data_IF_641976426712
#
_entry.id   IF_641976426712
#
_cell.length_a   1.000
_cell.length_b   1.000
_cell.length_c   1.000
_cell.angle_alpha   90.00
_cell.angle_beta   90.00
_cell.angle_gamma   90.00
#
_symmetry.space_group_name_H-M   'P 1'
#
loop_
_entity.id
_entity.type
_entity.pdbx_description
1 polymer ?
#
# COMPACT_ATOMS: atom_id res chain seq x y z
N UNK A 1 -9.02 33.69 -33.13
CA UNK A 1 -9.83 32.24 -31.89
C UNK A 1 -9.59 32.35 -30.66
N UNK A 2 -9.98 32.86 -29.60
CA UNK A 2 -9.09 32.78 -27.97
C UNK A 2 -8.75 31.51 -27.93
N UNK A 3 -7.51 31.24 -27.56
CA UNK A 3 -7.01 30.25 -26.65
C UNK A 3 -7.39 30.17 -25.71
N UNK A 4 -8.28 29.34 -25.64
CA UNK A 4 -9.07 28.68 -23.88
C UNK A 4 -7.80 28.84 -22.87
N UNK A 5 -8.09 29.54 -21.88
CA UNK A 5 -7.02 29.20 -20.84
C UNK A 5 -7.07 27.62 -20.42
N UNK A 6 -5.86 27.20 -21.02
CA UNK A 6 -5.69 25.60 -20.39
C UNK A 6 -5.07 26.10 -18.22
N UNK A 7 -6.19 25.88 -17.83
CA UNK A 7 -5.80 25.97 -16.37
C UNK A 7 -5.39 24.46 -16.15
N UNK A 8 -4.11 24.34 -15.47
CA UNK A 8 -3.40 23.10 -14.92
C UNK A 8 -4.62 22.52 -13.90
N UNK A 9 -5.34 21.65 -13.93
CA UNK A 9 -5.86 20.93 -13.14
C UNK A 9 -4.92 20.70 -11.93
N UNK A 10 -5.29 21.07 -10.63
CA UNK A 10 -4.10 20.24 -9.64
C UNK A 10 -4.29 18.75 -9.67
N UNK A 11 -3.20 17.77 -9.50
CA UNK A 11 -3.50 16.55 -9.85
C UNK A 11 -4.09 16.30 -8.29
N UNK A 12 -4.46 16.76 -7.12
CA UNK A 12 -5.15 16.05 -5.82
C UNK A 12 -6.73 15.99 -7.02
N UNK A 13 -7.14 17.08 -7.20
CA UNK A 13 -8.72 16.90 -7.73
C UNK A 13 -8.45 15.97 -8.88
N UNK A 14 -7.80 15.34 -10.15
CA UNK A 14 -7.47 14.62 -11.01
C UNK A 14 -7.57 12.92 -10.69
N UNK A 15 -6.90 12.72 -9.36
CA UNK A 15 -6.98 11.71 -8.80
C UNK A 15 -8.30 11.55 -7.94
N UNK A 16 -8.76 12.75 -7.23
CA UNK A 16 -10.20 12.42 -6.39
C UNK A 16 -11.19 11.76 -7.64
N UNK A 17 -11.11 12.47 -8.48
CA UNK A 17 -12.17 12.00 -9.61
C UNK A 17 -12.41 10.48 -10.26
N UNK A 18 -10.76 10.15 -10.34
CA UNK A 18 -10.56 8.62 -10.50
C UNK A 18 -11.12 8.08 -9.88
N UNK A 19 -10.89 8.18 -8.39
CA UNK A 19 -11.10 7.57 -7.36
C UNK A 19 -12.85 7.67 -7.14
N UNK A 20 -12.95 8.38 -7.39
CA UNK A 20 -15.04 8.67 -7.18
C UNK A 20 -15.29 7.69 -8.30
N UNK A 21 -14.50 7.68 -9.64
CA UNK A 21 -15.35 7.02 -10.68
C UNK A 21 -14.67 5.21 -10.03
N UNK A 22 -13.80 4.80 -9.38
CA UNK A 22 -13.52 3.28 -9.08
C UNK A 22 -14.70 3.25 -8.00
N UNK A 23 -14.90 4.58 -6.97
CA UNK A 23 -15.99 3.73 -5.82
C UNK A 23 -17.24 3.53 -6.41
N UNK A 24 -17.86 4.20 -7.49
CA UNK A 24 -19.18 4.35 -8.32
C UNK A 24 -18.57 2.93 -9.39
N UNK A 25 -17.68 2.02 -9.00
CA UNK A 25 -17.78 1.34 -10.42
C UNK A 25 -17.70 1.49 -11.84
N UNK A 26 -17.19 2.62 -12.04
CA UNK A 26 -17.60 3.34 -13.51
C UNK A 26 -15.87 2.89 -13.99
N UNK A 27 -15.93 1.95 -15.17
CA UNK A 27 -14.86 1.89 -16.24
C UNK A 27 -14.14 3.23 -16.35
N UNK A 28 -12.60 3.31 -15.90
CA UNK A 28 -11.86 4.03 -16.31
C UNK A 28 -11.35 4.13 -17.24
N UNK A 29 -10.95 5.31 -17.89
CA UNK A 29 -10.32 5.30 -19.61
C UNK A 29 -8.60 4.76 -19.31
N UNK A 30 -7.82 4.77 -20.48
CA UNK A 30 -6.67 4.42 -20.01
C UNK A 30 -5.54 5.18 -19.58
N UNK A 31 -5.68 6.58 -19.42
CA UNK A 31 -4.81 7.53 -18.60
C UNK A 31 -5.51 7.40 -17.31
N UNK A 32 -6.54 7.29 -17.08
CA UNK A 32 -7.03 7.52 -15.82
C UNK A 32 -6.81 6.05 -14.89
N UNK A 33 -7.06 5.15 -16.02
CA UNK A 33 -6.37 3.85 -15.35
C UNK A 33 -4.37 3.89 -15.08
N UNK A 34 -3.64 4.51 -15.56
CA UNK A 34 -2.88 4.68 -15.81
C UNK A 34 -2.27 5.34 -14.35
N UNK A 35 -3.57 6.65 -14.37
CA UNK A 35 -3.16 7.74 -13.16
C UNK A 35 -3.83 6.68 -11.95
N UNK A 36 -4.19 5.69 -11.71
CA UNK A 36 -5.06 5.13 -10.53
C UNK A 36 -3.60 4.13 -10.17
N UNK A 37 -2.94 3.32 -11.16
CA UNK A 37 -1.93 2.69 -11.02
C UNK A 37 -0.78 3.23 -10.53
N UNK A 38 -0.38 4.40 -10.76
CA UNK A 38 0.45 4.99 -10.23
C UNK A 38 0.22 6.17 -8.66
N UNK A 39 -1.19 6.28 -8.63
CA UNK A 39 -1.53 6.52 -7.32
C UNK A 39 -1.22 5.14 -6.00
N UNK A 40 -1.88 4.16 -6.93
CA UNK A 40 -1.70 3.50 -5.88
C UNK A 40 -0.59 2.43 -5.62
N UNK A 41 0.54 3.18 -6.83
CA UNK A 41 1.70 2.34 -6.28
C UNK A 41 2.34 3.46 -5.39
N UNK A 42 2.17 4.80 -5.39
CA UNK A 42 2.69 5.89 -4.75
C UNK A 42 1.97 6.07 -3.14
N UNK A 43 1.19 5.48 -2.99
CA UNK A 43 -0.38 5.10 -1.73
C UNK A 43 0.71 3.77 -1.20
N UNK A 44 0.83 2.68 -1.73
CA UNK A 44 1.98 1.54 -1.42
C UNK A 44 2.90 1.91 -0.76
N UNK A 45 4.12 2.97 -1.50
CA UNK A 45 5.10 2.86 -0.86
C UNK A 45 5.29 4.24 0.25
N UNK A 46 3.83 5.03 0.37
CA UNK A 46 4.04 5.79 1.67
C UNK A 46 3.61 5.03 2.79
N UNK A 47 2.55 3.77 2.33
CA UNK A 47 2.29 2.94 3.37
C UNK A 47 3.31 2.17 3.91
N UNK A 48 3.77 1.59 2.58
CA UNK A 48 4.85 0.61 3.43
C UNK A 48 6.42 1.40 3.96
N UNK A 49 6.24 2.47 3.77
CA UNK A 49 7.68 3.06 4.81
C UNK A 49 7.02 3.52 6.49
N UNK A 50 5.74 3.58 6.15
CA UNK A 50 4.52 3.43 7.66
C UNK A 50 5.03 2.20 8.63
N UNK A 51 4.17 0.96 7.56
CA UNK A 51 4.87 -0.12 7.90
C UNK A 51 6.43 -0.94 8.70
N UNK A 52 7.15 -0.82 7.98
CA UNK A 52 8.56 -0.81 8.12
C UNK A 52 8.80 0.23 9.65
N UNK A 53 8.45 1.29 9.81
CA UNK A 53 8.39 1.95 11.29
C UNK A 53 8.07 1.32 12.36
N UNK A 54 6.64 0.82 11.88
CA UNK A 54 6.01 -0.29 13.33
C UNK A 54 6.55 -1.97 13.03
N UNK A 55 6.90 -2.15 11.99
CA UNK A 55 7.69 -3.49 12.23
C UNK A 55 8.74 -3.72 12.95
N UNK A 56 9.88 -2.23 12.60
CA UNK A 56 10.73 -2.26 12.87
C UNK A 56 10.85 -2.04 14.78
N UNK A 57 9.54 -1.24 15.33
CA UNK A 57 9.61 -1.47 17.11
C UNK A 57 8.96 -2.74 17.44
N UNK A 58 8.55 -3.76 16.63
CA UNK A 58 8.45 -5.46 16.91
C UNK A 58 9.94 -6.49 17.42
N UNK A 59 10.95 -5.32 17.09
CA UNK A 59 12.32 -6.05 16.85
C UNK A 59 12.50 -7.22 15.94
N UNK A 60 11.71 -7.64 14.85
CA UNK A 60 11.98 -8.31 14.03
C UNK A 60 13.11 -7.80 13.19
N UNK A 61 14.19 -9.20 12.68
CA UNK A 61 15.17 -8.81 11.95
C UNK A 61 14.96 -7.91 10.72
N UNK A 62 15.28 -6.62 9.98
CA UNK A 62 14.98 -6.23 9.14
C UNK A 62 14.94 -6.11 7.87
N UNK A 63 15.58 -7.39 7.37
CA UNK A 63 15.42 -8.27 6.25
C UNK A 63 13.33 -8.52 6.35
N UNK A 64 13.25 -9.47 7.58
CA UNK A 64 11.59 -9.73 7.39
C UNK A 64 10.43 -8.69 7.67
N UNK A 65 11.39 -7.59 8.35
CA UNK A 65 10.36 -6.20 8.33
C UNK A 65 10.05 -5.97 6.93
N UNK A 66 11.37 -5.98 5.91
CA UNK A 66 11.44 -5.49 5.08
C UNK A 66 10.34 -6.35 3.68
N UNK A 67 10.64 -7.59 3.94
CA UNK A 67 9.62 -8.56 2.93
C UNK A 67 7.99 -8.43 3.80
N UNK A 68 7.86 -8.31 5.08
CA UNK A 68 6.17 -8.78 5.31
C UNK A 68 5.76 -6.74 5.18
N UNK A 69 6.27 -5.41 4.78
CA UNK A 69 6.46 -4.34 4.08
C UNK A 69 6.07 -4.87 2.50
N UNK A 70 6.83 -5.78 1.95
CA UNK A 70 6.68 -5.34 0.30
C UNK A 70 6.04 -6.63 0.38
N UNK A 71 5.58 -7.62 0.86
CA UNK A 71 3.96 -8.30 0.91
C UNK A 71 2.79 -8.41 1.33
N UNK A 72 3.00 -7.47 2.29
CA UNK A 72 1.50 -7.15 2.68
C UNK A 72 0.58 -8.44 3.01
N UNK A 73 1.00 -8.99 3.78
CA UNK A 73 0.65 -9.61 4.30
C UNK A 73 -1.12 -9.64 5.11
N UNK A 74 -2.18 -10.60 4.47
CA UNK A 74 -3.49 -10.61 4.62
C UNK A 74 -3.81 -11.57 5.67
N UNK A 75 -2.99 -12.39 5.56
CA UNK A 75 -3.28 -14.18 6.51
C UNK A 75 -2.20 -14.58 7.66
N UNK A 76 -2.61 -14.85 8.14
CA UNK A 76 -1.61 -15.30 9.47
C UNK A 76 -0.92 -16.46 8.67
N UNK A 77 -0.80 -16.92 7.66
CA UNK A 77 -0.17 -17.95 7.17
C UNK A 77 0.89 -17.37 6.62
N UNK A 78 0.09 -16.26 5.61
CA UNK A 78 1.79 -15.39 4.91
C UNK A 78 2.61 -15.11 6.07
N UNK A 79 2.15 -14.38 7.05
CA UNK A 79 3.17 -13.67 8.33
C UNK A 79 4.15 -15.23 8.65
N UNK A 80 3.02 -16.04 9.03
CA UNK A 80 4.08 -17.50 9.20
C UNK A 80 5.03 -17.73 8.30
N UNK A 81 4.87 -17.80 7.34
CA UNK A 81 5.84 -17.98 5.85
C UNK A 81 6.98 -17.13 5.47
N UNK A 82 6.95 -15.82 5.78
CA UNK A 82 7.61 -14.92 5.53
C UNK A 82 8.66 -15.38 7.42
N UNK A 83 8.66 -15.23 8.52
CA UNK A 83 9.30 -15.15 9.55
C UNK A 83 9.96 -16.24 9.38
N UNK A 84 9.56 -17.36 8.94
CA UNK A 84 10.42 -18.80 9.02
C UNK A 84 11.24 -19.33 7.73
N UNK A 85 11.22 -17.66 7.09
CA UNK A 85 12.84 -17.79 5.83
C UNK A 85 13.60 -16.97 6.63
N UNK A 86 13.42 -16.53 7.29
CA UNK A 86 14.59 -15.31 8.13
C UNK A 86 14.94 -15.61 10.30
N UNK A 87 14.38 -17.57 10.26
CA UNK A 87 14.40 -17.81 11.43
C UNK A 87 14.27 -17.40 12.75
N UNK A 88 13.07 -16.44 12.59
CA UNK A 88 11.85 -15.88 13.57
C UNK A 88 10.99 -16.63 13.94
N UNK A 89 10.92 -16.77 15.55
CA UNK A 89 9.75 -17.43 16.11
C UNK A 89 8.19 -16.26 15.92
N UNK A 90 7.49 -17.69 15.36
CA UNK A 90 5.92 -16.93 14.82
C UNK A 90 5.28 -16.94 15.77
N UNK A 91 6.18 -16.81 17.13
CA UNK A 91 4.55 -16.48 17.99
C UNK A 91 3.10 -16.11 17.28
N UNK A 92 2.12 -16.42 18.02
CA UNK A 92 0.74 -15.72 17.67
C UNK A 92 0.43 -14.70 17.87
N UNK A 93 0.96 -13.93 18.99
CA UNK A 93 0.63 -12.44 19.20
C UNK A 93 1.55 -11.62 18.41
N UNK A 94 3.42 -12.45 18.08
CA UNK A 94 3.85 -11.52 16.69
C UNK A 94 3.40 -11.67 15.53
N UNK A 95 2.77 -12.72 15.52
CA UNK A 95 1.59 -12.47 13.89
C UNK A 95 0.58 -12.13 13.83
N UNK A 96 0.23 -11.91 15.13
CA UNK A 96 -1.77 -10.54 15.03
C UNK A 96 -1.08 -9.53 15.22
N UNK A 97 0.32 -9.09 15.51
CA UNK A 97 0.55 -7.51 15.67
C UNK A 97 0.98 -7.33 14.21
N UNK A 98 1.82 -8.18 13.83
CA UNK A 98 2.28 -7.56 12.08
C UNK A 98 1.21 -7.30 10.75
N UNK A 99 0.04 -8.63 11.28
CA UNK A 99 -1.14 -8.60 10.49
C UNK A 99 -2.34 -6.94 11.16
N UNK A 100 -2.08 -6.58 11.82
CA UNK A 100 -2.49 -5.61 12.09
C UNK A 100 -2.17 -4.29 11.94
N UNK A 101 -0.48 -4.41 11.52
CA UNK A 101 0.62 -3.29 11.05
C UNK A 101 0.15 -3.18 9.36
N UNK A 102 -0.32 -4.81 9.02
CA UNK A 102 -0.02 -4.59 7.52
C UNK A 102 -1.45 -4.68 7.30
N UNK A 103 -2.33 -4.40 7.79
CA UNK A 103 -3.71 -4.52 7.09
C UNK A 103 -3.98 -3.19 7.05
N UNK A 104 -3.86 -3.11 5.51
CA UNK A 104 -4.97 -1.72 5.10
C UNK A 104 -5.95 -1.60 5.74
N UNK A 105 -6.71 -0.80 6.36
CA UNK A 105 -7.96 -0.32 6.38
C UNK A 105 -8.64 0.88 5.06
#
# INVERSE_FOLDING_TARGET
MAIESIEPVPEEKAIQDVLNKVAEEVELDYNEQLMYEHYETLQKIGYRRSILDELNKLKVPEEAATKLADVMPQHKDTVKQVLSQFNVDASDNLVEDILKITKVE
#
